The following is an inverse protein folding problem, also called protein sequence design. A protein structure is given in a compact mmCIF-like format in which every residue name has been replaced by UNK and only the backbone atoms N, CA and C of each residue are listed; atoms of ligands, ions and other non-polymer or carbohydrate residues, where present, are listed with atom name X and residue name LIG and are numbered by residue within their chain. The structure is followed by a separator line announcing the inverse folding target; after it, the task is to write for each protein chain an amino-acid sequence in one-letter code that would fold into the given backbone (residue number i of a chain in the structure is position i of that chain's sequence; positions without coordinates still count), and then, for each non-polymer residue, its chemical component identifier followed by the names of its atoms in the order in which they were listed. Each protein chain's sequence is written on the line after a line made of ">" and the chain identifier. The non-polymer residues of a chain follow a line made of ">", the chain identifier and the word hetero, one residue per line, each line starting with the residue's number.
data_IF_452436042131
#
_entry.id   IF_452436042131
#
_cell.length_a   1.000
_cell.length_b   1.000
_cell.length_c   1.000
_cell.angle_alpha   90.00
_cell.angle_beta   90.00
_cell.angle_gamma   90.00
#
_symmetry.space_group_name_H-M   'P 1'
#
loop_
_entity.id
_entity.type
_entity.pdbx_description
1 polymer ?
#
# COMPACT_ATOMS: atom_id res chain seq x y z
N UNK A 1 -0.32 21.46 -6.06
CA UNK A 1 -1.63 20.60 -6.46
C UNK A 1 -0.98 19.05 -5.62
N UNK A 2 -1.54 18.95 -4.80
CA UNK A 2 -1.57 17.64 -3.94
C UNK A 2 -1.08 16.49 -4.91
N UNK A 3 0.19 15.83 -4.92
CA UNK A 3 0.43 14.27 -5.21
C UNK A 3 0.25 13.55 -4.06
N UNK A 4 -0.82 12.68 -3.96
CA UNK A 4 -0.81 11.69 -2.73
C UNK A 4 -2.07 11.27 -3.21
N UNK A 5 -3.03 10.04 -1.76
CA UNK A 5 -3.98 9.82 -1.65
C UNK A 5 -5.03 10.90 -1.48
N UNK A 6 -5.74 10.91 -2.36
CA UNK A 6 -6.69 12.19 -2.39
C UNK A 6 -8.36 11.42 -1.89
N UNK A 7 -8.43 10.07 -2.33
CA UNK A 7 -9.45 9.71 -1.79
C UNK A 7 -9.42 7.84 -1.19
N UNK A 8 -10.45 7.16 -1.22
CA UNK A 8 -10.23 5.77 -0.57
C UNK A 8 -10.11 4.70 -1.38
N UNK A 9 -9.83 5.37 -3.07
CA UNK A 9 -9.68 4.39 -4.04
C UNK A 9 -8.37 3.48 -3.67
N UNK A 10 -7.08 4.18 -3.23
CA UNK A 10 -5.97 3.13 -2.77
C UNK A 10 -7.00 1.84 -1.99
N UNK A 11 -7.23 2.16 -0.76
CA UNK A 11 -7.80 1.14 -0.30
C UNK A 11 -8.44 -0.23 -0.83
N UNK A 12 -9.22 0.19 -1.96
CA UNK A 12 -9.61 -0.81 -2.54
C UNK A 12 -9.36 -1.80 -3.68
N UNK A 13 -7.86 -1.00 -4.27
CA UNK A 13 -6.73 -1.82 -5.14
C UNK A 13 -6.10 -2.25 -3.89
N UNK A 14 -5.50 -1.97 -2.80
CA UNK A 14 -5.14 -3.24 -1.66
C UNK A 14 -5.85 -4.17 -1.69
N UNK A 15 -7.42 -4.40 -1.50
CA UNK A 15 -7.57 -5.43 -1.28
C UNK A 15 -8.42 -6.19 -2.03
N UNK A 16 -8.28 -5.44 -3.59
CA UNK A 16 -7.97 -6.05 -4.55
C UNK A 16 -6.88 -6.77 -5.20
N UNK A 17 -5.43 -6.38 -4.40
CA UNK A 17 -4.33 -7.24 -4.86
C UNK A 17 -4.64 -8.57 -4.05
N UNK A 18 -4.74 -8.27 -2.39
CA UNK A 18 -4.65 -9.22 -1.69
C UNK A 18 -6.07 -10.60 -2.42
N UNK A 19 -6.82 -10.61 -2.85
CA UNK A 19 -7.81 -11.10 -3.32
C UNK A 19 -7.59 -11.91 -4.46
N UNK A 20 -6.57 -11.39 -5.28
CA UNK A 20 -5.73 -11.92 -6.53
C UNK A 20 -4.26 -12.48 -6.10
N UNK A 21 -3.88 -12.89 -4.50
CA UNK A 21 -3.25 -13.27 -4.18
C UNK A 21 -1.79 -13.04 -4.06
N UNK A 22 -1.95 -11.23 -3.47
CA UNK A 22 -0.44 -10.78 -3.00
C UNK A 22 -0.77 -10.73 -1.59
N UNK A 23 0.43 -11.37 -1.50
CA UNK A 23 0.68 -11.66 0.02
C UNK A 23 1.27 -10.99 0.87
N UNK A 24 1.22 -10.12 2.05
CA UNK A 24 1.85 -9.87 2.91
C UNK A 24 3.04 -9.89 2.83
N UNK A 25 4.28 -10.23 2.30
CA UNK A 25 5.57 -10.26 2.04
C UNK A 25 5.93 -9.30 1.22
N UNK A 26 5.03 -9.72 0.06
CA UNK A 26 5.05 -8.68 -1.80
C UNK A 26 4.75 -7.69 -1.38
N UNK A 27 3.71 -7.06 -1.09
CA UNK A 27 2.74 -5.75 -0.52
C UNK A 27 4.13 -4.98 0.56
N UNK A 28 4.99 -5.71 1.53
CA UNK A 28 5.91 -4.63 1.88
C UNK A 28 6.96 -4.64 0.83
N UNK A 29 7.02 -5.55 0.23
CA UNK A 29 8.70 -5.16 -0.65
C UNK A 29 8.00 -4.27 -1.40
N UNK A 30 7.41 -4.44 -2.21
CA UNK A 30 6.26 -3.06 -3.11
C UNK A 30 6.51 -1.49 -2.34
N UNK A 31 5.66 -1.84 -1.26
CA UNK A 31 5.99 -0.36 -0.76
C UNK A 31 7.08 0.13 -0.25
N UNK A 32 8.23 -1.03 0.49
CA UNK A 32 9.37 -0.39 0.47
C UNK A 32 10.10 -0.27 -0.84
N UNK A 33 10.11 -0.73 -2.03
CA UNK A 33 10.98 -0.37 -3.60
C UNK A 33 10.17 1.03 -3.49
N UNK A 34 8.87 1.62 -3.41
CA UNK A 34 8.04 2.32 -4.07
C UNK A 34 9.03 3.56 -2.75
N UNK A 35 8.93 2.87 -1.84
CA UNK A 35 9.56 4.08 -1.01
C UNK A 35 11.34 5.01 -1.68
N UNK A 36 11.81 4.20 -2.06
CA UNK A 36 12.99 4.55 -2.74
C UNK A 36 13.00 5.27 -3.87
N UNK A 37 11.73 5.21 -4.98
CA UNK A 37 11.56 5.95 -5.98
C UNK A 37 10.24 6.77 -5.78
N UNK A 38 9.67 6.89 -5.20
CA UNK A 38 8.06 8.13 -4.94
C UNK A 38 8.70 8.71 -3.45
N UNK A 39 9.36 8.16 -2.76
CA UNK A 39 9.86 9.30 -1.21
C UNK A 39 8.93 8.35 -0.64
N UNK A 40 9.63 7.97 0.88
CA UNK A 40 9.35 7.93 2.03
C UNK A 40 7.56 8.35 3.03
N UNK A 41 7.47 9.63 2.26
CA UNK A 41 6.35 10.83 2.56
C UNK A 41 4.83 9.46 1.93
N UNK A 42 5.33 9.23 1.35
CA UNK A 42 4.10 8.89 0.08
C UNK A 42 4.54 6.53 0.88
N UNK A 43 5.19 6.36 0.92
CA UNK A 43 4.99 4.92 1.48
C UNK A 43 4.91 4.60 2.64
N UNK A 44 4.74 5.47 3.67
CA UNK A 44 4.46 5.50 4.90
C UNK A 44 2.76 5.58 4.76
N UNK A 45 2.31 6.68 3.75
CA UNK A 45 0.80 6.74 4.16
C UNK A 45 -0.07 5.18 3.32
N UNK A 46 0.65 4.71 2.70
CA UNK A 46 0.39 3.30 1.97
C UNK A 46 0.50 2.35 3.16
N UNK A 47 1.88 2.30 4.06
CA UNK A 47 2.02 1.03 5.05
C UNK A 47 0.97 1.23 6.28
N UNK A 48 -0.02 2.49 6.35
CA UNK A 48 -0.59 2.10 7.28
C UNK A 48 -2.06 1.33 6.70
N UNK A 49 -2.59 1.88 5.48
CA UNK A 49 -3.44 0.83 4.95
C UNK A 49 -3.08 -0.29 4.64
N UNK A 50 -1.93 -0.31 4.26
CA UNK A 50 -1.55 -2.31 3.77
C UNK A 50 -1.54 -3.28 4.89
N UNK A 51 -0.96 -2.38 6.47
CA UNK A 51 -1.53 -3.10 7.72
C UNK A 51 -2.80 -3.30 7.70
N UNK A 52 -4.03 -2.65 7.73
CA UNK A 52 -5.42 -2.77 8.00
C UNK A 52 -5.86 -3.76 6.91
N UNK A 53 -5.30 -4.16 5.40
CA UNK A 53 -5.79 -5.05 4.58
C UNK A 53 -5.38 -6.50 4.85
N UNK A 54 -3.90 -6.56 5.47
CA UNK A 54 -3.33 -7.57 5.55
C UNK A 54 -3.00 -7.84 6.78
N UNK A 55 -4.52 -7.62 7.42
CA UNK A 55 -4.63 -7.91 8.97
C UNK A 55 -4.26 -9.63 9.36
N UNK A 56 -3.14 -9.60 10.33
CA UNK A 56 -2.10 -10.86 10.86
C UNK A 56 -3.64 -11.90 10.81
N UNK A 57 -3.69 -12.94 10.56
CA UNK A 57 -4.15 -14.17 10.89
C UNK A 57 -2.94 -14.44 12.31
#
# INVERSE_FOLDING_TARGET
>A
MAQGITDSSLRFHLQNAKNHGVTKKEIAAIVTHVAFYAGWPKAWAVFHLAKEVWTEE
#
